data_IF_991538257671
#
_entry.id   IF_991538257671
#
_cell.length_a   1.000
_cell.length_b   1.000
_cell.length_c   1.000
_cell.angle_alpha   90.00
_cell.angle_beta   90.00
_cell.angle_gamma   90.00
#
_symmetry.space_group_name_H-M   'P 1'
#
loop_
_entity.id
_entity.type
_entity.pdbx_description
1 polymer ?
#
# COMPACT_ATOMS: atom_id res chain seq x y z
N UNK A 1 5.76 2.23 -25.96
CA UNK A 1 6.49 2.62 -24.82
C UNK A 1 5.87 3.48 -23.57
N UNK A 2 6.27 3.41 -22.14
CA UNK A 2 5.66 3.54 -21.22
C UNK A 2 5.01 4.90 -20.97
N UNK A 3 3.41 5.09 -21.02
CA UNK A 3 3.15 6.71 -21.08
C UNK A 3 3.75 7.20 -19.70
N UNK A 4 4.12 8.77 -19.74
CA UNK A 4 4.24 9.54 -18.94
C UNK A 4 3.38 9.51 -17.42
N UNK A 5 2.11 9.37 -18.03
CA UNK A 5 0.97 9.55 -16.85
C UNK A 5 0.95 8.74 -16.21
N UNK A 6 0.84 7.59 -16.63
CA UNK A 6 0.51 5.89 -15.97
C UNK A 6 1.75 5.96 -15.15
N UNK A 7 2.34 6.09 -15.72
CA UNK A 7 3.93 6.00 -14.67
C UNK A 7 3.93 7.08 -13.73
N UNK A 8 3.54 8.61 -13.45
CA UNK A 8 2.95 9.07 -12.37
C UNK A 8 1.95 8.83 -11.46
N UNK A 9 1.10 8.05 -12.21
CA UNK A 9 -0.09 7.44 -11.14
C UNK A 9 0.35 6.48 -10.01
N UNK A 10 1.05 5.49 -10.96
CA UNK A 10 2.13 3.90 -10.46
C UNK A 10 2.56 4.84 -9.33
N UNK A 11 3.76 5.94 -9.61
CA UNK A 11 4.60 6.05 -8.11
C UNK A 11 4.24 7.04 -7.61
N UNK A 12 2.94 7.43 -7.92
CA UNK A 12 2.33 8.74 -6.28
C UNK A 12 1.32 7.58 -6.01
N UNK A 13 0.73 6.69 -6.15
CA UNK A 13 0.04 5.48 -5.65
C UNK A 13 1.03 4.72 -4.31
N UNK A 14 2.01 4.56 -5.59
CA UNK A 14 3.50 3.33 -4.57
C UNK A 14 3.57 4.19 -3.50
N UNK A 15 4.24 5.98 -3.89
CA UNK A 15 4.57 6.26 -2.61
C UNK A 15 3.44 6.45 -1.55
N UNK A 16 2.45 6.52 -1.49
CA UNK A 16 1.41 6.67 -0.35
C UNK A 16 1.60 5.33 -0.06
N UNK A 17 1.27 4.16 -0.75
CA UNK A 17 0.97 2.98 -0.10
C UNK A 17 2.75 2.69 0.78
N UNK A 18 3.77 3.24 0.53
CA UNK A 18 4.99 2.93 1.47
C UNK A 18 5.18 3.65 2.36
N UNK A 19 4.41 5.00 2.36
CA UNK A 19 5.06 5.78 3.77
C UNK A 19 3.69 5.88 4.98
N UNK A 20 2.64 5.31 3.91
CA UNK A 20 1.48 5.44 4.74
C UNK A 20 1.22 4.34 5.92
N UNK A 21 1.14 4.31 7.31
CA UNK A 21 1.14 3.05 7.94
C UNK A 21 0.06 2.07 7.74
N UNK A 22 0.76 1.08 7.15
CA UNK A 22 -0.61 0.09 6.96
C UNK A 22 0.42 -1.53 8.17
N UNK A 23 -0.66 -2.83 7.55
CA UNK A 23 -0.48 -3.90 8.22
C UNK A 23 0.40 -4.30 8.02
N UNK A 24 0.91 -4.37 6.63
CA UNK A 24 2.50 -4.66 5.97
C UNK A 24 3.48 -4.17 7.19
N UNK A 25 3.70 -2.85 7.03
CA UNK A 25 4.70 -2.26 7.43
C UNK A 25 4.34 -2.45 9.40
N UNK A 26 3.64 -2.00 9.74
CA UNK A 26 3.46 -1.94 11.35
C UNK A 26 4.08 -3.76 11.76
N UNK A 27 3.40 -4.98 11.07
CA UNK A 27 3.99 -5.74 11.17
C UNK A 27 5.07 -6.33 10.93
N UNK A 28 5.86 -5.82 9.81
CA UNK A 28 7.41 -5.74 9.66
C UNK A 28 8.36 -5.04 11.14
N UNK A 29 7.57 -3.94 11.22
CA UNK A 29 8.17 -3.11 12.36
C UNK A 29 7.88 -3.91 13.69
N UNK A 30 7.15 -4.54 14.00
CA UNK A 30 6.76 -5.39 15.45
C UNK A 30 7.44 -6.55 15.39
N UNK A 31 7.35 -6.93 14.13
CA UNK A 31 8.28 -8.34 14.10
C UNK A 31 9.87 -8.51 14.36
N UNK A 32 9.98 -7.06 13.40
CA UNK A 32 11.53 -6.80 13.51
C UNK A 32 11.99 -6.66 14.81
N UNK A 33 11.14 -6.10 15.97
CA UNK A 33 11.45 -5.52 17.32
C UNK A 33 11.92 -7.21 17.95
N UNK A 34 10.79 -8.05 17.77
CA UNK A 34 11.12 -8.95 18.78
C UNK A 34 12.04 -10.09 18.03
N UNK A 35 11.99 -10.01 16.77
CA UNK A 35 12.68 -11.38 16.20
C UNK A 35 14.09 -11.11 15.31
N UNK A 36 14.32 -9.84 15.41
CA UNK A 36 15.39 -8.85 14.39
C UNK A 36 15.21 -8.97 12.99
N UNK A 37 15.25 -7.55 12.40
CA UNK A 37 15.46 -7.47 10.97
C UNK A 37 15.12 -8.63 10.08
N UNK A 38 16.10 -9.38 10.23
CA UNK A 38 16.87 -10.51 9.29
C UNK A 38 15.58 -11.94 9.05
N UNK A 39 14.88 -11.50 10.04
CA UNK A 39 13.69 -12.50 10.48
C UNK A 39 12.33 -12.62 9.72
N UNK A 40 12.46 -10.99 9.01
CA UNK A 40 11.22 -10.49 7.90
C UNK A 40 11.38 -10.86 6.56
N UNK A 41 13.05 -11.65 6.76
CA UNK A 41 13.51 -11.71 4.81
C UNK A 41 11.66 -12.58 4.13
N UNK A 42 11.90 -13.79 5.36
CA UNK A 42 10.96 -14.96 4.82
C UNK A 42 9.61 -14.59 5.06
N UNK A 43 9.28 -13.28 5.37
CA UNK A 43 7.37 -12.63 5.93
C UNK A 43 7.50 -12.02 4.41
N UNK A 44 8.39 -11.29 4.06
CA UNK A 44 8.66 -10.38 3.06
C UNK A 44 8.65 -11.27 1.94
N UNK A 45 9.41 -12.27 1.88
CA UNK A 45 9.17 -12.72 0.63
C UNK A 45 7.97 -13.71 0.32
N UNK A 46 7.33 -13.79 1.00
CA UNK A 46 5.67 -14.28 1.32
C UNK A 46 4.74 -13.03 0.67
N UNK A 47 5.12 -12.37 1.50
CA UNK A 47 4.31 -10.78 1.21
C UNK A 47 4.83 -10.41 -0.15
N UNK A 48 5.57 -10.55 -0.85
CA UNK A 48 6.16 -10.25 -2.54
C UNK A 48 5.17 -11.04 -3.54
N UNK A 49 4.68 -12.52 -2.67
CA UNK A 49 4.12 -13.73 -3.41
C UNK A 49 3.35 -13.54 -3.87
N UNK A 50 2.64 -12.74 -2.74
CA UNK A 50 1.25 -12.69 -2.33
C UNK A 50 0.87 -11.32 -3.37
N UNK A 51 1.54 -10.18 -2.81
CA UNK A 51 1.20 -9.46 -4.04
C UNK A 51 1.39 -9.23 -5.02
N UNK A 52 1.87 -10.23 -5.92
CA UNK A 52 2.37 -10.41 -7.09
C UNK A 52 0.97 -11.23 -7.80
N UNK A 53 0.38 -12.06 -6.60
CA UNK A 53 -0.52 -12.62 -7.02
C UNK A 53 -2.06 -12.00 -6.65
N UNK A 54 -2.23 -10.36 -6.13
CA UNK A 54 -3.34 -9.40 -6.25
C UNK A 54 -2.71 -8.26 -7.38
N UNK A 55 -2.09 -8.19 -7.68
CA UNK A 55 -1.53 -7.75 -8.73
C UNK A 55 -2.10 -8.37 -10.29
N UNK A 56 -2.11 -10.06 -10.52
CA UNK A 56 -1.80 -10.35 -11.75
C UNK A 56 -3.53 -10.89 -11.50
N UNK A 57 -4.18 -10.91 -9.64
CA UNK A 57 -5.51 -11.07 -10.22
C UNK A 57 -6.97 -9.98 -10.35
N UNK A 58 -5.94 -8.98 -9.90
CA UNK A 58 -6.93 -7.25 -10.27
C UNK A 58 -6.37 -6.68 -11.77
N UNK A 59 -5.48 -7.38 -12.26
CA UNK A 59 -5.17 -6.72 -14.20
C UNK A 59 -5.94 -7.73 -14.69
N UNK A 60 -6.18 -8.92 -14.47
CA UNK A 60 -6.98 -9.82 -15.33
C UNK A 60 -8.62 -9.43 -14.88
N UNK A 61 -8.76 -9.12 -13.62
CA UNK A 61 -10.30 -8.72 -13.94
C UNK A 61 -10.53 -7.25 -14.32
N UNK A 62 -9.87 -6.38 -14.56
CA UNK A 62 -9.84 -4.94 -14.92
C UNK A 62 -9.58 -5.32 -16.32
N UNK A 63 -9.25 -6.28 -17.04
CA UNK A 63 -9.10 -6.73 -18.40
C UNK A 63 -10.43 -7.00 -19.34
N UNK A 64 -11.08 -7.89 -18.35
CA UNK A 64 -12.67 -8.72 -18.37
C UNK A 64 -13.68 -7.44 -18.39
N UNK A 65 -13.23 -6.35 -17.72
CA UNK A 65 -14.24 -5.20 -17.76
C UNK A 65 -14.58 -4.57 -19.09
N UNK A 66 -15.17 -4.38 -19.98
CA UNK A 66 -15.62 -4.13 -21.39
C UNK A 66 -15.33 -2.53 -20.86
N UNK A 67 -14.77 -1.39 -21.71
CA UNK A 67 -14.70 -0.08 -21.58
C UNK A 67 -16.26 0.64 -21.57
N UNK A 68 -16.21 1.65 -20.96
CA UNK A 68 -17.65 2.54 -20.97
C UNK A 68 -18.50 1.81 -20.70
N UNK A 69 -18.76 0.44 -19.56
CA UNK A 69 -19.61 -0.59 -19.63
C UNK A 69 -20.11 -0.06 -17.81
N UNK A 70 -21.19 0.00 -17.36
CA UNK A 70 -21.26 0.29 -16.58
C UNK A 70 -20.22 -0.23 -14.93
N UNK A 71 -19.66 -1.00 -15.09
CA UNK A 71 -19.04 -2.16 -13.97
C UNK A 71 -17.21 -0.83 -14.49
N UNK A 72 -17.69 -0.65 -15.76
CA UNK A 72 -15.89 -0.11 -15.76
C UNK A 72 -15.94 1.62 -14.91
N UNK A 73 -17.05 2.06 -15.44
CA UNK A 73 -17.60 3.81 -14.43
C UNK A 73 -17.41 3.27 -13.45
N UNK A 74 -18.04 2.29 -12.66
CA UNK A 74 -18.05 1.90 -10.91
C UNK A 74 -16.63 1.88 -10.05
N UNK A 75 -16.04 0.68 -11.34
CA UNK A 75 -14.32 0.92 -10.83
C UNK A 75 -13.75 2.04 -11.07
N UNK A 76 -14.02 3.01 -11.75
CA UNK A 76 -12.93 4.59 -12.09
C UNK A 76 -13.83 5.12 -11.05
N UNK A 77 -15.21 5.52 -10.06
CA UNK A 77 -15.21 5.72 -9.40
C UNK A 77 -15.28 5.32 -7.75
N UNK A 78 -14.80 4.10 -7.86
CA UNK A 78 -14.98 3.26 -6.86
C UNK A 78 -12.70 3.67 -6.17
N UNK A 79 -12.13 4.06 -7.31
CA UNK A 79 -11.02 3.93 -7.12
C UNK A 79 -10.77 5.81 -6.70
N UNK A 80 -11.62 6.80 -7.47
CA UNK A 80 -11.27 7.88 -6.90
C UNK A 80 -11.54 8.10 -5.63
N UNK A 81 -12.95 7.49 -5.05
CA UNK A 81 -13.37 7.79 -3.63
C UNK A 81 -12.66 7.20 -2.80
N UNK A 82 -11.76 6.01 -3.34
CA UNK A 82 -10.83 5.29 -2.47
C UNK A 82 -9.73 6.14 -2.29
N UNK A 83 -8.90 6.89 -3.32
CA UNK A 83 -8.13 8.05 -2.68
C UNK A 83 -8.57 8.96 -2.15
N UNK A 84 -10.01 9.49 -2.21
CA UNK A 84 -10.21 11.01 -1.59
C UNK A 84 -10.28 10.79 -0.16
N UNK A 85 -10.62 9.00 0.24
CA UNK A 85 -10.66 8.70 1.63
C UNK A 85 -9.17 8.58 2.51
N UNK A 86 -8.03 8.50 1.40
CA UNK A 86 -7.23 8.27 1.55
C UNK A 86 -6.63 9.88 1.73
N UNK A 87 -7.00 10.65 1.01
CA UNK A 87 -6.56 12.29 1.12
C UNK A 87 -6.79 12.42 2.24
N UNK A 88 -8.27 12.49 2.73
CA UNK A 88 -9.17 12.83 4.00
C UNK A 88 -8.27 12.17 5.63
N UNK A 89 -8.03 11.32 5.22
CA UNK A 89 -7.16 10.38 6.46
C UNK A 89 -5.86 11.16 6.86
N UNK A 90 -5.29 11.17 5.37
CA UNK A 90 -3.81 12.29 5.74
C UNK A 90 -4.12 13.07 6.22
N UNK A 91 -4.63 14.10 5.43
CA UNK A 91 -4.90 15.55 6.02
C UNK A 91 -5.34 15.40 7.36
N UNK A 92 -6.37 14.53 8.24
CA UNK A 92 -6.78 14.75 9.00
C UNK A 92 -6.05 14.23 9.77
N UNK A 93 -4.78 13.10 9.91
CA UNK A 93 -4.52 12.34 10.62
C UNK A 93 -3.01 12.85 11.61
N UNK A 94 -3.70 12.98 13.28
CA UNK A 94 -2.45 13.76 14.17
C UNK A 94 -1.46 12.54 14.52
N UNK A 95 -0.27 13.35 14.07
CA UNK A 95 0.63 12.31 14.49
C UNK A 95 0.63 11.79 16.25
N UNK A 96 0.14 12.30 16.97
CA UNK A 96 -0.65 12.22 18.68
C UNK A 96 -1.59 10.41 17.92
N UNK A 97 -2.29 10.41 16.96
CA UNK A 97 -3.15 9.46 16.91
C UNK A 97 -2.59 8.55 16.36
N UNK A 98 -1.14 8.39 15.33
CA UNK A 98 -0.29 7.54 15.06
C UNK A 98 0.21 7.00 16.38
N UNK A 99 0.63 7.62 17.69
CA UNK A 99 1.26 7.45 18.85
C UNK A 99 0.47 6.29 19.62
N UNK A 100 -0.62 6.90 19.44
CA UNK A 100 -1.74 6.36 20.00
C UNK A 100 -1.79 4.88 19.58
N UNK A 101 -2.39 4.81 18.25
CA UNK A 101 -2.28 3.45 17.74
C UNK A 101 -1.24 2.55 17.81
N UNK A 102 0.27 3.14 17.80
CA UNK A 102 1.43 2.43 17.63
C UNK A 102 1.46 1.53 19.76
N UNK A 103 1.12 2.49 20.61
CA UNK A 103 1.19 2.41 21.90
C UNK A 103 -0.32 1.44 22.32
N UNK A 104 -1.32 1.72 21.67
CA UNK A 104 -2.25 0.72 22.10
C UNK A 104 -2.43 -0.68 21.87
N UNK A 105 -0.83 -1.05 21.43
CA UNK A 105 -1.30 -2.66 21.12
C UNK A 105 -2.41 -2.88 20.02
N UNK A 106 -3.14 -2.27 19.59
CA UNK A 106 -4.27 -2.59 18.72
C UNK A 106 -3.76 -3.78 17.92
N UNK A 107 -2.95 -3.61 16.86
CA UNK A 107 -2.28 -4.47 15.79
C UNK A 107 -1.55 -5.56 16.38
N UNK A 108 -0.57 -5.31 17.85
CA UNK A 108 0.44 -5.85 18.19
C UNK A 108 -0.31 -7.11 19.22
N UNK A 109 -1.63 -6.85 19.40
CA UNK A 109 -2.35 -7.69 20.20
C UNK A 109 -3.17 -8.79 19.17
N UNK A 110 -2.91 -8.25 18.44
CA UNK A 110 -3.49 -9.37 17.24
C UNK A 110 -2.00 -10.35 16.49
N UNK A 111 -1.35 -9.93 16.95
CA UNK A 111 -0.05 -10.40 16.82
C UNK A 111 0.49 -11.66 17.78
N UNK A 112 0.13 -11.49 19.15
CA UNK A 112 0.38 -11.67 20.10
C UNK A 112 -0.16 -12.98 20.54
N UNK A 113 0.03 -14.39 20.97
CA UNK A 113 -0.39 -15.54 21.43
C UNK A 113 -0.94 -15.20 22.91
N UNK A 114 -1.79 -15.91 23.13
CA UNK A 114 -2.46 -15.93 24.55
C UNK A 114 -1.16 -15.92 25.70
N UNK A 115 0.02 -16.71 25.26
CA UNK A 115 1.21 -16.26 26.66
C UNK A 115 1.60 -14.86 26.46
N UNK A 116 1.16 -13.78 25.77
CA UNK A 116 1.82 -12.50 25.51
C UNK A 116 2.83 -12.61 24.59
N UNK A 117 3.29 -13.66 23.95
CA UNK A 117 4.49 -13.89 22.91
C UNK A 117 4.10 -13.47 21.68
N UNK A 118 5.05 -12.56 20.52
CA UNK A 118 4.45 -12.31 18.67
C UNK A 118 5.02 -13.83 18.39
N UNK A 119 4.22 -14.62 17.99
CA UNK A 119 4.92 -15.40 17.26
C UNK A 119 6.16 -14.98 15.64
N UNK A 120 6.69 -15.92 15.50
CA UNK A 120 7.25 -15.65 14.20
C UNK A 120 7.15 -16.35 13.35
N UNK A 121 6.67 -15.14 12.42
CA UNK A 121 5.62 -15.12 11.10
C UNK A 121 6.74 -15.47 9.97
N UNK A 122 5.78 -16.86 9.19
CA UNK A 122 6.91 -16.77 8.25
C UNK A 122 6.26 -16.66 6.66
N UNK A 123 6.72 -17.52 5.46
CA UNK A 123 6.44 -17.12 4.28
C UNK A 123 4.91 -17.78 3.88
N UNK A 124 4.27 -18.36 4.68
CA UNK A 124 2.70 -18.43 4.53
C UNK A 124 1.87 -17.33 4.93
N UNK A 125 2.20 -17.10 6.13
CA UNK A 125 2.04 -15.22 6.77
C UNK A 125 1.69 -14.37 5.95
N UNK A 126 3.05 -14.17 5.36
CA UNK A 126 3.26 -13.41 4.51
C UNK A 126 2.79 -13.37 3.11
N UNK A 127 2.33 -14.51 2.76
CA UNK A 127 1.30 -14.51 1.36
C UNK A 127 -0.10 -13.86 2.23
N UNK A 128 -0.73 -14.50 2.70
CA UNK A 128 -2.46 -14.66 3.20
C UNK A 128 -2.54 -13.13 4.08
N UNK A 129 -1.34 -12.63 4.52
CA UNK A 129 -1.61 -11.23 4.38
C UNK A 129 -2.41 -10.50 3.33
N UNK A 130 -1.58 -10.80 2.66
CA UNK A 130 -2.31 -9.84 1.10
C UNK A 130 -3.71 -9.99 0.66
N UNK A 131 -3.93 -11.16 1.01
CA UNK A 131 -5.31 -11.69 0.84
C UNK A 131 -5.89 -10.78 1.38
N UNK A 132 -6.32 -10.49 2.78
CA UNK A 132 -6.90 -10.10 3.61
C UNK A 132 -6.74 -8.62 3.70
N UNK A 133 -6.18 -7.78 3.32
CA UNK A 133 -5.23 -6.52 3.16
C UNK A 133 -5.90 -5.76 2.47
N UNK A 134 -7.20 -5.51 2.68
CA UNK A 134 -8.42 -4.51 1.58
C UNK A 134 -7.64 -3.20 0.78
N UNK A 135 -6.81 -2.81 1.99
CA UNK A 135 -5.59 -1.47 1.43
C UNK A 135 -5.57 -2.19 0.22
N UNK A 136 -4.57 -2.96 0.41
CA UNK A 136 -3.84 -3.47 -1.40
C UNK A 136 -4.61 -3.34 -2.20
N UNK A 137 -5.47 -4.52 -2.07
CA UNK A 137 -6.86 -4.49 -2.89
C UNK A 137 -7.65 -3.35 -4.04
N UNK A 138 -7.69 -2.58 -2.75
CA UNK A 138 -7.79 -0.89 -3.48
C UNK A 138 -7.31 -0.39 -4.02
N UNK A 139 -5.70 -0.12 -3.73
CA UNK A 139 -4.49 0.69 -4.36
C UNK A 139 -4.49 -0.37 -5.58
N UNK A 140 -4.04 -1.35 -5.88
CA UNK A 140 -4.04 -2.23 -6.73
C UNK A 140 -5.01 -2.22 -8.27
N UNK A 141 -6.45 -2.88 -7.65
CA UNK A 141 -7.24 -2.39 -8.76
C UNK A 141 -7.20 -0.80 -9.23
N UNK A 142 -7.11 -0.05 -8.38
CA UNK A 142 -7.19 1.48 -8.87
C UNK A 142 -5.98 1.72 -9.58
N UNK A 143 -4.61 1.14 -9.75
CA UNK A 143 -4.10 1.47 -10.43
C UNK A 143 -3.61 1.03 -11.32
N UNK A 144 -4.43 -0.25 -11.71
CA UNK A 144 -4.43 -1.50 -12.66
C UNK A 144 -5.67 -1.02 -13.77
N UNK A 145 -6.44 -0.18 -13.22
CA UNK A 145 -7.52 0.63 -13.60
C UNK A 145 -7.09 1.64 -14.43
N UNK A 146 -6.61 2.47 -14.08
CA UNK A 146 -6.02 4.08 -14.31
C UNK A 146 -4.44 4.27 -15.28
N UNK A 147 -3.52 2.90 -14.95
CA UNK A 147 -2.28 3.22 -15.57
C UNK A 147 -1.89 1.59 -16.73
N UNK A 148 -3.16 0.59 -16.37
CA UNK A 148 -2.67 -0.56 -17.27
C UNK A 148 -2.46 -0.45 -19.21
N UNK A 149 -3.18 0.34 -19.04
CA UNK A 149 -2.89 0.80 -20.87
C UNK A 149 -2.05 1.54 -21.36
N UNK A 150 -1.53 2.30 -20.60
CA UNK A 150 -0.67 3.34 -20.57
C UNK A 150 0.90 2.53 -20.16
N UNK A 151 0.76 1.50 -19.59
CA UNK A 151 1.87 0.25 -20.03
C UNK A 151 2.20 -0.48 -20.61
N UNK A 152 1.08 -0.65 -22.05
CA UNK A 152 0.78 -1.63 -22.60
C UNK A 152 -0.20 -2.64 -22.59
N UNK A 153 -0.89 -2.38 -21.86
CA UNK A 153 -2.13 -3.32 -21.26
C UNK A 153 -1.70 -5.08 -21.49
N UNK A 154 -2.43 -5.67 -21.25
CA UNK A 154 -2.37 -7.62 -21.40
C UNK A 154 -1.32 -7.58 -20.18
N UNK A 155 -0.64 -8.88 -20.22
CA UNK A 155 0.00 -9.51 -19.27
C UNK A 155 1.29 -8.82 -18.82
N UNK A 156 1.70 -7.92 -20.41
CA UNK A 156 2.99 -7.51 -19.81
C UNK A 156 2.81 -5.83 -19.27
N UNK A 157 1.87 -5.22 -19.39
CA UNK A 157 1.53 -4.11 -18.48
C UNK A 157 1.25 -4.69 -16.78
N UNK A 158 0.69 -5.64 -17.04
CA UNK A 158 0.30 -6.45 -15.05
C UNK A 158 1.45 -6.35 -14.79
N UNK A 159 2.83 -7.41 -15.54
CA UNK A 159 4.05 -7.90 -14.73
C UNK A 159 4.91 -6.13 -14.96
N UNK A 160 5.13 -5.19 -15.85
CA UNK A 160 5.32 -4.13 -15.59
C UNK A 160 5.04 -3.35 -14.17
N UNK A 161 4.06 -2.66 -14.26
CA UNK A 161 3.20 -2.37 -12.77
C UNK A 161 3.80 -3.25 -11.88
N UNK A 162 3.35 -4.79 -11.94
CA UNK A 162 3.43 -5.52 -10.77
C UNK A 162 5.13 -5.14 -10.20
N UNK A 163 6.18 -5.59 -11.30
CA UNK A 163 7.56 -5.50 -11.03
C UNK A 163 7.95 -3.86 -10.28
N UNK A 164 7.18 -2.50 -10.56
CA UNK A 164 7.37 -1.73 -10.06
C UNK A 164 6.82 -2.01 -8.95
N UNK A 165 6.17 -1.99 -8.35
CA UNK A 165 5.13 -1.60 -7.19
C UNK A 165 6.00 -2.68 -6.03
N UNK A 166 5.87 -3.87 -6.65
CA UNK A 166 6.65 -5.03 -5.57
C UNK A 166 7.50 -4.98 -5.33
N UNK A 167 8.48 -4.55 -5.98
CA UNK A 167 9.78 -4.08 -5.94
C UNK A 167 10.01 -3.05 -4.70
N UNK A 168 9.15 -1.77 -5.16
CA UNK A 168 9.00 -1.00 -4.24
C UNK A 168 8.23 -1.25 -2.78
N UNK A 169 7.41 -2.44 -2.73
CA UNK A 169 6.72 -2.59 -1.30
C UNK A 169 7.79 -3.60 -0.86
N UNK A 170 8.88 -4.26 -1.27
CA UNK A 170 9.86 -5.00 -0.71
C UNK A 170 11.01 -3.92 0.18
N UNK A 171 10.88 -2.83 -0.99
CA UNK A 171 12.29 -2.24 -0.36
C UNK A 171 11.29 -0.90 0.83
N UNK A 172 10.18 -0.99 0.91
CA UNK A 172 9.36 -0.19 1.97
C UNK A 172 9.72 -0.73 3.09
N UNK A 173 8.82 -2.29 2.86
CA UNK A 173 9.34 -3.08 4.41
C UNK A 173 10.30 -3.28 4.76
N UNK A 174 11.47 -3.78 3.93
CA UNK A 174 12.76 -3.89 4.27
C UNK A 174 13.22 -2.39 5.10
N UNK A 175 12.47 -1.31 4.71
CA UNK A 175 13.00 -0.44 5.64
C UNK A 175 12.66 0.14 6.34
N UNK A 176 11.00 -0.07 6.94
CA UNK A 176 10.29 -0.57 8.27
C UNK A 176 11.00 -1.64 9.12
N UNK A 177 11.52 -2.67 8.53
CA UNK A 177 12.30 -4.07 9.43
C UNK A 177 13.34 -3.35 10.10
N UNK A 178 14.18 -2.38 9.60
CA UNK A 178 15.57 -2.37 9.98
C UNK A 178 15.18 -0.79 10.61
N UNK A 179 14.39 0.51 9.81
CA UNK A 179 14.17 1.81 10.19
C UNK A 179 13.55 1.94 10.94
N UNK A 180 12.59 0.70 11.39
CA UNK A 180 11.03 1.06 12.30
C UNK A 180 11.38 1.90 13.12
N UNK A 181 12.17 2.13 13.75
CA UNK A 181 11.98 3.03 15.27
C UNK A 181 12.66 4.34 14.49
N UNK A 182 13.20 4.86 13.70
CA UNK A 182 13.68 5.65 13.41
C UNK A 182 12.35 6.65 12.64
N UNK A 183 11.71 6.18 11.52
CA UNK A 183 10.61 6.15 10.86
C UNK A 183 9.42 6.58 11.41
N UNK A 184 9.37 5.64 12.41
CA UNK A 184 8.20 5.81 13.50
C UNK A 184 9.08 7.29 14.65
N UNK A 185 9.61 7.47 14.91
CA UNK A 185 10.03 8.61 15.25
C UNK A 185 9.71 10.06 14.53
N UNK A 186 9.77 9.64 13.22
CA UNK A 186 9.40 11.08 11.92
C UNK A 186 8.03 11.40 12.18
N UNK A 187 7.19 10.16 11.93
CA UNK A 187 6.09 10.02 11.70
C UNK A 187 4.77 10.36 13.64
N UNK A 188 5.57 10.21 14.14
CA UNK A 188 5.45 10.71 16.10
C UNK A 188 5.48 11.75 16.60
N UNK A 189 6.34 12.60 15.85
CA UNK A 189 7.38 13.83 16.06
C UNK A 189 6.01 14.89 15.47
N UNK A 190 4.79 15.72 16.34
CA UNK A 190 3.93 16.53 15.96
C UNK A 190 4.27 17.26 14.69
N UNK A 191 5.35 17.91 14.43
CA UNK A 191 5.68 19.02 13.18
C UNK A 191 6.21 18.44 12.35
N UNK A 192 7.06 17.60 12.07
CA UNK A 192 7.84 16.51 10.93
C UNK A 192 6.57 15.71 10.74
N UNK A 193 6.05 14.71 11.45
CA UNK A 193 4.84 14.03 11.30
C UNK A 193 3.64 14.64 10.11
N UNK A 194 3.32 15.75 11.12
CA UNK A 194 2.21 16.30 10.06
C UNK A 194 2.61 17.03 8.78
N UNK A 195 4.01 17.47 8.53
CA UNK A 195 4.11 17.66 7.50
C UNK A 195 4.44 16.98 6.07
N UNK A 196 4.75 15.69 6.64
CA UNK A 196 4.90 14.78 6.04
C UNK A 196 3.22 14.35 5.48
N UNK A 197 2.81 13.63 6.71
CA UNK A 197 1.22 13.62 5.91
C UNK A 197 0.42 14.40 5.39
N UNK A 198 0.63 15.58 5.43
CA UNK A 198 -0.47 16.94 4.87
C UNK A 198 0.51 16.81 3.99
N UNK A 199 1.86 16.59 3.43
CA UNK A 199 2.54 16.43 1.70
C UNK A 199 1.97 15.35 1.15
N UNK A 200 1.75 14.25 1.96
CA UNK A 200 1.15 12.97 1.19
C UNK A 200 -0.12 13.27 0.39
N UNK A 201 -1.00 13.97 1.72
CA UNK A 201 -2.85 14.36 1.54
C UNK A 201 -2.78 15.03 0.53
N UNK A 202 -2.13 15.85 0.05
CA UNK A 202 -2.17 16.87 -0.84
C UNK A 202 -1.58 16.35 -1.97
N UNK A 203 -0.72 15.55 -2.68
CA UNK A 203 0.21 14.87 -3.29
C UNK A 203 -1.54 14.06 -3.82
N UNK A 204 -2.03 12.97 -3.01
CA UNK A 204 -3.14 12.09 -3.51
C UNK A 204 -4.04 12.98 -3.95
N UNK A 205 -4.22 14.17 -3.24
CA UNK A 205 -5.62 15.64 -4.02
C UNK A 205 -5.11 15.86 -5.31
N UNK A 206 -3.70 15.92 -6.03
CA UNK A 206 -3.67 16.38 -6.89
C UNK A 206 -4.11 15.57 -8.02
N UNK A 207 -3.50 13.81 -7.72
CA UNK A 207 -3.80 12.68 -8.65
C UNK A 207 -5.20 12.62 -8.53
N UNK A 208 -6.01 12.91 -7.61
CA UNK A 208 -6.86 12.27 -7.56
C UNK A 208 -7.40 13.58 -8.73
N UNK A 209 -7.51 14.50 -8.65
CA UNK A 209 -8.37 15.43 -9.60
C UNK A 209 -7.73 14.84 -10.57
N UNK A 210 -6.27 14.86 -11.05
CA UNK A 210 -5.76 14.56 -11.92
C UNK A 210 -6.82 13.70 -12.92
N UNK A 211 -6.88 12.16 -12.25
CA UNK A 211 -7.92 11.39 -12.67
C UNK A 211 -9.39 11.53 -12.82
N UNK A 212 -9.99 12.58 -12.17
CA UNK A 212 -11.24 12.91 -12.00
C UNK A 212 -11.30 13.69 -13.55
N UNK A 213 -10.59 14.58 -13.77
CA UNK A 213 -10.71 15.50 -14.90
C UNK A 213 -10.78 14.82 -16.27
N UNK A 214 -9.97 13.13 -15.87
CA UNK A 214 -9.89 12.40 -17.28
C UNK A 214 -11.34 11.69 -17.96
N UNK A 215 -12.09 11.60 -16.57
CA UNK A 215 -13.51 10.66 -16.71
C UNK A 215 -13.16 9.25 -16.68
N UNK A 216 -14.20 8.49 -16.50
CA UNK A 216 -14.11 7.11 -16.66
C UNK A 216 -13.83 6.78 -17.98
#
# INVERSE_FOLDING_TARGET
MVETEALLTVLTVLAIGLVTPGPNNVTCVVHAGVHGARANVVLIAGMFVGFLTVHLVSGLLVEQVNEGSLLWVALHWFGLLFLALIALRLLTLKPASIRQAMDDHGFESLLRLQDGTVPRLGFRTGVMMQFVNGKEWALVITIMRQALDGFGGGLTGMLLIASLTCTGGVAAMSLWSVGGGRLTGVLRDDVRGRRVLVGLGVLVLLLLVALALRGP
#
